data_IF_912726371989
#
_entry.id   IF_912726371989
#
_cell.length_a   1.000
_cell.length_b   1.000
_cell.length_c   1.000
_cell.angle_alpha   90.00
_cell.angle_beta   90.00
_cell.angle_gamma   90.00
#
_symmetry.space_group_name_H-M   'P 1'
#
loop_
_entity.id
_entity.type
_entity.pdbx_description
1 polymer ?
#
# COMPACT_ATOMS: atom_id res chain seq x y z
N UNK A 1 20.77 -7.43 -3.18
CA UNK A 1 19.72 -7.07 -2.59
C UNK A 1 19.34 -5.42 -2.78
N UNK A 2 18.33 -4.57 -2.55
CA UNK A 2 18.40 -3.31 -2.65
C UNK A 2 18.30 -2.75 -1.10
N UNK A 3 18.68 -1.83 -1.21
CA UNK A 3 18.72 -0.61 0.28
C UNK A 3 17.82 -0.47 -0.11
N UNK A 4 17.13 -0.52 1.63
CA UNK A 4 15.91 0.41 2.20
C UNK A 4 16.47 1.73 2.09
N UNK A 5 15.90 3.06 1.47
CA UNK A 5 16.47 4.15 1.80
C UNK A 5 15.61 4.44 3.21
N UNK A 6 16.01 5.59 3.75
CA UNK A 6 15.21 6.78 5.15
C UNK A 6 14.02 7.13 4.25
N UNK A 7 13.26 7.62 5.09
CA UNK A 7 12.28 8.68 4.92
C UNK A 7 12.36 9.96 5.39
N UNK A 8 12.86 11.06 4.58
CA UNK A 8 13.22 12.28 5.28
C UNK A 8 11.97 12.83 5.44
N UNK A 9 11.82 13.74 6.09
CA UNK A 9 10.69 14.91 6.49
C UNK A 9 9.90 15.53 4.92
N UNK A 10 10.66 15.31 3.93
CA UNK A 10 10.20 15.90 2.80
C UNK A 10 9.40 14.15 2.25
N UNK A 11 9.57 13.53 2.55
CA UNK A 11 8.85 12.59 1.64
C UNK A 11 8.09 11.72 2.61
N UNK A 12 6.97 12.53 3.69
CA UNK A 12 6.22 12.13 4.04
C UNK A 12 4.68 12.19 3.74
N UNK A 13 4.48 13.19 2.57
CA UNK A 13 3.57 12.42 1.44
C UNK A 13 4.11 11.46 0.41
N UNK A 14 5.23 11.39 -0.04
CA UNK A 14 5.21 10.33 -0.69
C UNK A 14 5.10 9.07 -0.75
N UNK A 15 4.20 8.45 -1.55
CA UNK A 15 3.88 7.74 -1.96
C UNK A 15 4.92 6.22 -2.22
N UNK A 16 5.04 5.33 -2.32
CA UNK A 16 6.07 4.46 -2.66
C UNK A 16 5.61 4.39 -4.39
N UNK A 17 6.74 4.69 -5.06
CA UNK A 17 7.10 4.98 -6.89
C UNK A 17 7.13 3.44 -7.46
N UNK A 18 6.97 3.73 -8.56
CA UNK A 18 6.90 2.45 -9.42
C UNK A 18 7.86 1.51 -9.24
N UNK A 19 8.95 1.60 -8.85
CA UNK A 19 10.00 1.07 -7.88
C UNK A 19 9.67 0.00 -6.91
N UNK A 20 8.76 0.06 -6.42
CA UNK A 20 7.97 -0.25 -5.15
C UNK A 20 7.45 -1.38 -5.79
N UNK A 21 7.59 -3.21 -5.31
CA UNK A 21 7.31 -3.87 -5.63
C UNK A 21 6.02 -4.30 -5.66
N UNK A 22 4.70 -4.35 -6.50
CA UNK A 22 3.17 -4.66 -6.44
C UNK A 22 3.15 -6.02 -5.85
N UNK A 23 2.70 -6.62 -5.04
CA UNK A 23 2.28 -7.98 -4.64
C UNK A 23 1.00 -8.55 -4.71
N UNK A 24 0.55 -9.48 -5.71
CA UNK A 24 -0.54 -10.54 -5.65
C UNK A 24 -0.81 -10.63 -4.30
N UNK A 25 -2.22 -10.40 -3.88
CA UNK A 25 -2.25 -10.62 -1.96
C UNK A 25 -2.65 -12.06 -1.96
N UNK A 26 -2.44 -11.96 -0.57
CA UNK A 26 -2.92 -13.44 0.48
C UNK A 26 -3.29 -14.98 -0.02
N UNK A 27 -2.00 -15.37 -0.49
CA UNK A 27 -1.71 -16.70 -0.42
C UNK A 27 -1.15 -17.13 0.79
N UNK A 28 -0.06 -16.43 0.40
CA UNK A 28 1.29 -17.02 1.71
C UNK A 28 1.85 -16.00 2.36
N UNK A 29 2.55 -16.31 3.54
CA UNK A 29 3.51 -15.54 4.54
C UNK A 29 4.26 -15.09 2.85
N UNK A 30 5.03 -13.79 3.10
CA UNK A 30 5.55 -12.87 2.28
C UNK A 30 7.27 -12.92 3.51
N UNK A 31 7.98 -13.17 2.64
CA UNK A 31 9.31 -13.03 3.03
C UNK A 31 10.16 -11.85 2.23
N UNK A 32 10.87 -11.53 3.18
CA UNK A 32 11.26 -10.03 2.83
C UNK A 32 12.99 -10.00 3.22
N UNK A 33 13.59 -9.95 2.43
CA UNK A 33 14.76 -9.66 2.65
C UNK A 33 15.59 -8.36 2.27
N UNK A 34 15.90 -6.97 2.56
CA UNK A 34 16.51 -6.04 2.71
C UNK A 34 18.00 -5.47 3.57
N UNK A 35 18.82 -4.58 2.57
CA UNK A 35 19.95 -4.09 3.31
C UNK A 35 19.67 -2.27 4.61
N UNK A 36 19.87 -3.02 5.69
CA UNK A 36 19.47 -1.54 6.08
C UNK A 36 20.78 -0.14 5.92
N UNK A 37 20.49 0.79 6.31
CA UNK A 37 21.69 2.07 5.48
C UNK A 37 23.40 1.26 6.20
N UNK A 38 23.03 1.64 7.77
CA UNK A 38 24.36 0.80 8.34
C UNK A 38 24.96 -0.11 7.62
N UNK A 39 24.45 -1.21 6.74
CA UNK A 39 25.28 -2.49 5.82
C UNK A 39 24.40 -3.42 6.40
N UNK A 40 23.52 -3.64 7.73
CA UNK A 40 22.98 -4.92 8.13
C UNK A 40 22.09 -5.48 7.36
N UNK A 41 22.57 -6.86 7.11
CA UNK A 41 21.05 -7.74 6.12
C UNK A 41 20.58 -8.20 7.22
N UNK A 42 18.87 -7.57 6.63
CA UNK A 42 17.70 -7.34 8.06
C UNK A 42 17.14 -8.60 6.28
N UNK A 43 16.17 -9.67 7.61
CA UNK A 43 15.29 -10.31 7.06
C UNK A 43 14.23 -10.45 7.86
N UNK A 44 12.76 -10.67 6.86
CA UNK A 44 11.25 -10.35 8.24
C UNK A 44 10.05 -11.40 7.39
N UNK A 45 9.32 -12.40 7.99
CA UNK A 45 8.38 -12.59 7.36
C UNK A 45 7.27 -12.35 8.15
N UNK A 46 6.16 -11.79 7.63
CA UNK A 46 5.10 -11.39 7.10
C UNK A 46 3.83 -12.34 6.92
N UNK A 47 2.93 -12.85 7.30
CA UNK A 47 1.65 -13.59 7.36
C UNK A 47 0.04 -12.60 7.33
N UNK A 48 0.42 -12.21 6.09
CA UNK A 48 -0.58 -10.87 6.20
C UNK A 48 -2.01 -10.94 6.67
N UNK A 49 -2.63 -12.41 6.23
CA UNK A 49 -3.79 -13.02 6.79
C UNK A 49 -3.72 -13.08 8.30
N UNK A 50 -2.86 -13.34 8.80
CA UNK A 50 -2.68 -13.36 10.20
C UNK A 50 -2.73 -11.63 11.29
N UNK A 51 -2.24 -10.98 10.37
CA UNK A 51 -1.90 -9.47 10.68
C UNK A 51 -3.17 -8.69 10.02
N UNK A 52 -3.51 -8.55 9.38
CA UNK A 52 -4.77 -7.87 8.38
C UNK A 52 -6.07 -9.00 7.90
N UNK A 53 -6.84 -9.45 9.36
CA UNK A 53 -7.79 -10.33 9.02
C UNK A 53 -8.97 -9.53 8.55
N UNK A 54 -9.07 -8.67 8.22
CA UNK A 54 -10.40 -7.74 7.53
C UNK A 54 -9.48 -6.75 6.67
N UNK A 55 -9.05 -6.97 5.29
CA UNK A 55 -8.17 -5.95 4.36
C UNK A 55 -9.31 -5.02 4.20
N UNK A 56 -9.50 -3.98 4.62
CA UNK A 56 -10.08 -2.88 4.01
C UNK A 56 -9.31 -1.87 3.37
N UNK A 57 -9.83 -1.23 2.58
CA UNK A 57 -9.04 0.00 1.74
C UNK A 57 -10.18 0.92 2.14
N UNK A 58 -9.12 2.29 3.05
CA UNK A 58 -10.07 3.21 3.40
C UNK A 58 -10.00 3.98 1.96
N UNK A 59 -10.96 5.08 2.40
CA UNK A 59 -11.38 5.77 1.46
C UNK A 59 -12.09 7.44 2.12
N UNK A 60 -12.09 8.57 1.96
CA UNK A 60 -12.13 9.82 3.17
C UNK A 60 -14.32 9.85 2.20
N UNK A 61 -14.58 9.39 1.56
CA UNK A 61 -16.19 9.90 1.09
C UNK A 61 -16.37 8.01 0.31
N UNK A 62 -16.32 7.64 1.29
CA UNK A 62 -17.07 5.93 1.25
C UNK A 62 -18.47 6.17 0.18
N UNK A 63 -19.54 6.74 0.82
CA UNK A 63 -20.20 7.20 0.07
C UNK A 63 -20.60 7.29 -1.33
N UNK A 64 -19.47 7.93 -2.18
CA UNK A 64 -19.32 8.28 -3.32
C UNK A 64 -18.60 6.88 -4.22
N UNK A 65 -17.87 5.42 -3.35
CA UNK A 65 -17.85 4.80 -4.19
C UNK A 65 -18.82 3.99 -4.75
N UNK A 66 -18.57 3.12 -6.23
CA UNK A 66 -19.96 2.30 -6.48
C UNK A 66 -19.66 0.97 -6.01
N UNK A 67 -21.13 0.58 -5.93
CA UNK A 67 -20.93 -0.57 -4.75
C UNK A 67 -20.67 -1.83 -5.59
N UNK A 68 -21.07 -1.69 -7.10
CA UNK A 68 -20.72 -3.41 -7.82
C UNK A 68 -19.84 -3.60 -8.24
N UNK A 69 -19.15 -2.11 -8.17
CA UNK A 69 -17.82 -2.62 -9.11
C UNK A 69 -16.96 -1.12 -8.31
N UNK A 70 -16.30 -1.30 -7.28
CA UNK A 70 -15.62 0.29 -6.00
C UNK A 70 -13.99 -0.11 -7.16
N UNK A 71 -13.61 -0.82 -7.27
CA UNK A 71 -12.09 -1.00 -7.88
C UNK A 71 -12.06 -1.06 -9.37
N UNK A 72 -11.39 -0.04 -10.07
CA UNK A 72 -10.94 0.36 -11.08
C UNK A 72 -9.06 -1.16 -10.81
N UNK A 73 -9.85 -2.28 -11.53
CA UNK A 73 -8.26 -2.84 -11.59
C UNK A 73 -8.41 -4.23 -10.14
N UNK A 74 -7.21 -4.72 -9.84
CA UNK A 74 -6.92 -5.21 -8.69
C UNK A 74 -6.25 -4.35 -7.45
N UNK A 75 -6.69 -4.72 -6.28
CA UNK A 75 -5.94 -4.37 -5.32
C UNK A 75 -4.53 -4.32 -5.33
N UNK A 76 -3.97 -4.09 -5.05
CA UNK A 76 -2.09 -4.32 -4.68
C UNK A 76 -1.98 -4.43 -3.16
N UNK A 77 -0.05 -5.22 -2.82
CA UNK A 77 0.37 -4.67 -1.69
C UNK A 77 1.17 -4.37 -2.18
N UNK A 78 2.04 -2.93 -1.61
CA UNK A 78 3.08 -2.45 -1.41
C UNK A 78 3.84 -2.55 -0.44
N UNK A 79 5.21 -2.98 -0.69
CA UNK A 79 6.15 -3.13 0.38
C UNK A 79 7.17 -2.07 0.65
N UNK A 80 7.51 -0.75 1.80
CA UNK A 80 8.02 -0.09 1.84
C UNK A 80 8.91 -0.62 2.99
N UNK A 81 10.69 -0.08 2.33
CA UNK A 81 11.82 -0.54 3.13
C UNK A 81 12.62 0.84 3.70
N UNK A 82 12.03 1.33 4.55
CA UNK A 82 12.49 2.44 5.18
C UNK A 82 14.08 1.99 6.30
N UNK A 83 14.64 2.02 5.76
CA UNK A 83 15.58 1.95 6.66
C UNK A 83 15.70 0.41 7.23
N UNK A 84 15.29 0.51 8.70
CA UNK A 84 15.11 -1.10 9.86
C UNK A 84 13.36 -1.39 9.64
N UNK A 85 13.10 0.04 9.34
CA UNK A 85 11.12 -0.16 9.42
C UNK A 85 10.63 -0.80 7.91
N UNK A 86 10.08 -1.63 8.08
CA UNK A 86 9.19 -1.84 6.79
C UNK A 86 7.63 -1.25 7.32
N UNK A 87 7.24 -0.99 6.16
CA UNK A 87 5.63 0.06 6.02
C UNK A 87 4.90 -1.09 4.96
N UNK A 88 3.69 -1.84 5.02
CA UNK A 88 3.53 -1.89 4.12
C UNK A 88 1.59 -1.89 4.10
N UNK A 89 1.65 -1.41 2.98
CA UNK A 89 0.36 -0.43 2.19
C UNK A 89 -0.57 -1.41 1.39
N UNK A 90 -1.63 -1.12 1.96
CA UNK A 90 -2.65 -1.78 0.33
C UNK A 90 -2.99 -0.29 -0.04
N UNK A 91 -2.98 -0.67 -1.31
CA UNK A 91 -3.46 0.40 -2.38
C UNK A 91 -4.43 -0.13 -3.45
N UNK A 92 -5.22 0.75 -3.63
CA UNK A 92 -6.36 0.47 -4.60
C UNK A 92 -6.71 1.67 -5.46
N UNK A 93 -7.35 1.57 -6.92
CA UNK A 93 -7.40 2.80 -7.30
C UNK A 93 -9.34 2.54 -7.34
N UNK A 94 -9.72 3.16 -6.75
CA UNK A 94 -11.63 3.03 -6.46
C UNK A 94 -12.43 3.59 -7.42
N UNK A 95 -13.18 3.35 -8.05
CA UNK A 95 -14.32 3.89 -8.56
C UNK A 95 -15.23 4.76 -8.01
N UNK A 96 -15.51 6.34 -8.28
CA UNK A 96 -16.46 6.85 -7.45
C UNK A 96 -17.12 7.65 -8.11
N UNK A 97 -18.10 8.20 -8.01
CA UNK A 97 -19.06 9.54 -8.67
C UNK A 97 -18.50 10.31 -8.28
N UNK A 98 -18.12 11.23 -9.55
CA UNK A 98 -17.57 12.33 -9.52
C UNK A 98 -18.26 13.97 -8.62
N UNK A 99 -17.39 14.64 -8.17
CA UNK A 99 -17.63 15.61 -7.33
C UNK A 99 -18.62 16.46 -8.28
N UNK A 100 -18.00 16.80 -9.59
CA UNK A 100 -19.19 17.88 -10.34
C UNK A 100 -20.13 16.26 -10.82
N UNK A 101 -21.65 16.81 -10.60
CA UNK A 101 -23.15 16.02 -10.74
C UNK A 101 -23.19 16.38 -12.34
N UNK A 102 -22.66 17.44 -12.64
CA UNK A 102 -22.78 16.98 -14.45
C UNK A 102 -22.34 16.17 -15.14
N UNK A 103 -20.99 16.02 -14.60
CA UNK A 103 -20.47 15.35 -15.41
C UNK A 103 -21.08 13.59 -15.49
N UNK A 104 -20.65 13.41 -16.65
CA UNK A 104 -21.34 11.91 -17.22
C UNK A 104 -20.64 10.90 -16.84
N UNK A 105 -19.09 11.23 -16.40
CA UNK A 105 -17.65 9.86 -16.85
C UNK A 105 -18.02 10.16 -15.19
N UNK A 106 -17.23 8.50 -14.78
CA UNK A 106 -16.96 8.24 -13.41
C UNK A 106 -15.41 8.49 -13.17
N UNK A 107 -15.37 9.26 -11.87
CA UNK A 107 -14.14 9.30 -11.59
C UNK A 107 -13.22 8.35 -10.39
N UNK A 108 -12.08 8.82 -10.24
CA UNK A 108 -11.39 7.89 -9.28
C UNK A 108 -10.56 8.43 -8.72
N UNK A 109 -10.26 7.43 -7.20
CA UNK A 109 -9.36 7.66 -6.02
C UNK A 109 -8.31 7.11 -6.09
N UNK A 110 -7.51 7.33 -6.05
CA UNK A 110 -6.22 6.49 -5.89
C UNK A 110 -6.35 6.28 -3.79
N UNK A 111 -6.24 4.89 -3.12
CA UNK A 111 -5.66 4.98 -2.39
C UNK A 111 -4.53 4.56 -1.30
N UNK A 112 -3.90 4.36 -0.61
CA UNK A 112 -3.02 4.03 0.04
C UNK A 112 -3.18 4.01 1.52
N UNK A 113 -3.35 2.76 2.28
CA UNK A 113 -3.85 2.83 3.58
C UNK A 113 -2.80 1.65 3.54
N UNK A 114 -2.01 1.97 4.60
CA UNK A 114 -0.71 1.43 5.84
C UNK A 114 -1.82 0.52 6.89
N UNK A 115 -1.07 -0.78 6.50
CA UNK A 115 -1.52 -1.83 7.21
C UNK A 115 -0.81 -2.76 7.69
N UNK A 116 0.48 -2.50 7.83
CA UNK A 116 1.70 -3.25 9.08
C UNK A 116 2.90 -2.25 9.45
N UNK A 117 3.53 -1.55 9.59
CA UNK A 117 4.00 -1.49 9.90
C UNK A 117 5.58 -2.09 11.62
N UNK A 118 6.83 -2.51 11.40
CA UNK A 118 7.61 -3.17 12.13
C UNK A 118 9.06 -2.42 12.33
N UNK A 119 9.80 -2.25 13.33
CA UNK A 119 11.31 -1.71 13.27
C UNK A 119 11.88 -2.46 13.82
N UNK A 120 13.31 -3.25 12.95
CA UNK A 120 13.60 -4.65 13.61
C UNK A 120 15.63 -3.87 13.92
#
# INVERSE_FOLDING_TARGET
>A
TWTGPEKLPKDINKVPGILSGSFKTFASPMEMTWRARDGSELSHTVDLNKEIPDPRVSYEFPERVFPQRPFLGEPVVIVEFDDRTINIYLAATLLVRPLDPASREADHADTYTLVYSRTL
#
